data_IF_902002574105
#
_entry.id   IF_902002574105
#
_cell.length_a   1.000
_cell.length_b   1.000
_cell.length_c   1.000
_cell.angle_alpha   90.00
_cell.angle_beta   90.00
_cell.angle_gamma   90.00
#
_symmetry.space_group_name_H-M   'P 1'
#
loop_
_entity.id
_entity.type
_entity.pdbx_description
1 polymer ?
#
# COMPACT_ATOMS: atom_id res chain seq x y z
N UNK A 1 27.43 -47.74 -52.73
CA UNK A 1 27.56 -47.63 -50.70
C UNK A 1 27.46 -46.21 -50.78
N UNK A 2 26.44 -45.71 -50.90
CA UNK A 2 25.55 -43.98 -50.12
C UNK A 2 25.76 -44.15 -48.69
N UNK A 3 27.21 -43.38 -48.45
CA UNK A 3 27.38 -43.10 -46.84
C UNK A 3 26.18 -41.55 -46.72
N UNK A 4 25.11 -41.97 -46.42
CA UNK A 4 24.13 -40.62 -45.57
C UNK A 4 24.82 -39.87 -44.33
N UNK A 5 25.29 -38.93 -44.32
CA UNK A 5 25.72 -37.86 -43.69
C UNK A 5 24.42 -37.11 -42.95
N UNK A 6 24.60 -37.43 -41.30
CA UNK A 6 23.41 -37.22 -40.61
C UNK A 6 23.79 -36.02 -40.23
N UNK A 7 23.01 -34.55 -40.55
CA UNK A 7 23.41 -33.55 -39.76
C UNK A 7 22.47 -33.37 -38.48
N UNK A 8 23.16 -33.20 -37.66
CA UNK A 8 22.36 -32.57 -36.18
C UNK A 8 22.18 -31.16 -36.62
N UNK A 9 21.20 -30.70 -36.84
CA UNK A 9 20.58 -29.48 -37.01
C UNK A 9 20.87 -28.93 -34.74
N UNK A 10 21.33 -27.85 -34.68
CA UNK A 10 21.50 -27.18 -33.28
C UNK A 10 20.57 -26.07 -33.79
N UNK A 11 19.39 -26.59 -32.90
CA UNK A 11 18.24 -25.80 -32.52
C UNK A 11 18.30 -24.47 -31.43
N UNK A 12 19.25 -23.41 -31.71
CA UNK A 12 19.05 -22.20 -30.87
C UNK A 12 17.60 -21.61 -30.37
N UNK A 13 17.12 -22.03 -28.85
CA UNK A 13 16.27 -21.81 -28.50
C UNK A 13 16.40 -20.23 -27.85
N UNK A 14 15.80 -19.09 -28.97
CA UNK A 14 15.89 -17.77 -28.16
C UNK A 14 14.81 -17.70 -27.37
N UNK A 15 15.52 -17.88 -25.81
CA UNK A 15 14.87 -17.25 -24.36
C UNK A 15 14.71 -15.59 -25.18
N UNK A 16 13.18 -15.53 -25.26
CA UNK A 16 12.94 -14.19 -25.44
C UNK A 16 12.97 -13.22 -23.85
N UNK A 17 13.56 -12.59 -23.65
CA UNK A 17 13.36 -11.43 -22.17
C UNK A 17 12.18 -11.14 -22.05
N UNK A 18 10.79 -11.56 -21.59
CA UNK A 18 9.39 -11.04 -21.57
C UNK A 18 10.17 -10.42 -20.16
N UNK A 19 10.01 -8.85 -20.45
CA UNK A 19 9.52 -7.81 -19.14
C UNK A 19 8.17 -7.86 -18.80
N UNK A 20 8.00 -8.73 -17.74
CA UNK A 20 6.77 -9.23 -17.14
C UNK A 20 6.09 -7.54 -17.00
N UNK A 21 5.24 -6.65 -17.64
CA UNK A 21 4.70 -5.58 -17.38
C UNK A 21 4.18 -5.67 -15.43
N UNK A 22 4.87 -4.20 -14.97
CA UNK A 22 4.46 -4.39 -13.91
C UNK A 22 2.91 -4.24 -13.39
N UNK A 23 2.47 -4.98 -12.15
CA UNK A 23 1.13 -5.68 -11.63
C UNK A 23 0.52 -4.26 -10.47
N UNK A 24 -0.71 -3.56 -10.99
CA UNK A 24 -1.34 -1.95 -10.15
C UNK A 24 -2.69 -3.18 -9.99
N UNK A 25 -3.10 -3.50 -9.08
CA UNK A 25 -4.57 -3.23 -8.35
C UNK A 25 -4.80 -2.20 -7.42
N UNK A 26 -5.95 -1.66 -7.62
CA UNK A 26 -6.46 -0.67 -6.83
C UNK A 26 -7.47 -1.09 -5.57
N UNK A 27 -7.32 -0.69 -4.34
CA UNK A 27 -8.95 -1.19 -3.60
C UNK A 27 -9.33 0.11 -3.17
N UNK A 28 -11.00 -0.26 -3.19
CA UNK A 28 -11.74 0.92 -2.12
C UNK A 28 -12.12 1.89 -4.15
N UNK A 29 -13.19 2.79 -3.55
CA UNK A 29 -13.13 3.28 -2.01
C UNK A 29 -14.07 2.22 -1.15
N UNK A 30 -13.90 2.12 -0.03
CA UNK A 30 -14.94 0.93 0.72
C UNK A 30 -14.82 1.21 1.90
N UNK A 31 -16.10 1.05 2.89
CA UNK A 31 -16.18 1.35 3.81
C UNK A 31 -15.15 1.17 5.12
N UNK A 32 -14.88 1.68 6.18
CA UNK A 32 -13.83 1.78 7.08
C UNK A 32 -14.64 2.06 8.43
N UNK A 33 -14.60 1.01 9.12
CA UNK A 33 -14.68 1.00 10.47
C UNK A 33 -13.57 0.68 11.67
N UNK A 34 -12.97 -0.09 11.52
CA UNK A 34 -11.51 -0.43 12.17
C UNK A 34 -10.54 -0.91 11.59
N UNK A 35 -9.21 -0.76 12.12
CA UNK A 35 -8.03 -2.05 11.06
C UNK A 35 -8.35 -3.03 10.96
N UNK A 36 -9.77 -3.84 11.36
CA UNK A 36 -10.22 -5.05 10.91
C UNK A 36 -10.71 -5.10 9.39
N UNK A 37 -10.92 -4.29 9.49
CA UNK A 37 -11.77 -3.73 7.39
C UNK A 37 -10.54 -3.28 6.58
N UNK A 38 -9.20 -3.64 7.15
CA UNK A 38 -8.29 -3.17 6.51
C UNK A 38 -7.66 -4.17 5.02
N UNK A 39 -8.27 -4.01 3.93
CA UNK A 39 -8.00 -4.81 2.84
C UNK A 39 -6.68 -5.70 2.63
N UNK A 40 -5.49 -4.48 3.89
CA UNK A 40 -4.18 -5.42 3.32
C UNK A 40 -3.61 -6.59 4.47
N UNK A 41 -4.69 -6.49 5.61
CA UNK A 41 -4.15 -7.48 6.11
C UNK A 41 -4.10 -9.31 5.86
N UNK A 42 -4.81 -9.28 4.95
CA UNK A 42 -4.21 -10.35 3.88
C UNK A 42 -3.10 -10.64 2.99
N UNK A 43 -1.86 -9.29 2.69
CA UNK A 43 -1.46 -9.36 2.10
C UNK A 43 -0.20 -9.71 2.42
N UNK A 44 0.53 -10.14 1.84
CA UNK A 44 2.47 -10.41 2.03
C UNK A 44 3.11 -9.28 2.61
N UNK A 45 3.87 -9.96 3.39
CA UNK A 45 5.05 -8.28 3.40
C UNK A 45 5.26 -8.36 5.48
N UNK A 46 6.13 -7.10 5.30
CA UNK A 46 5.91 -6.51 6.88
C UNK A 46 4.64 -5.40 6.87
N UNK A 47 3.90 -5.63 7.39
CA UNK A 47 2.44 -4.63 7.38
C UNK A 47 2.89 -3.86 8.33
N UNK A 48 2.49 -2.52 8.21
CA UNK A 48 2.61 -0.96 8.75
C UNK A 48 1.30 -0.46 8.78
N UNK A 49 1.04 0.32 10.33
CA UNK A 49 -0.48 0.69 10.05
C UNK A 49 0.16 2.21 11.20
N UNK A 50 0.03 3.38 10.91
CA UNK A 50 -0.21 4.68 11.50
C UNK A 50 -1.44 4.95 11.91
N UNK A 51 -1.97 5.32 13.13
CA UNK A 51 -2.87 5.22 13.54
C UNK A 51 -3.05 6.55 14.40
N UNK A 52 -2.12 7.01 14.47
CA UNK A 52 -2.04 8.76 14.90
C UNK A 52 -2.45 9.08 16.58
N UNK A 53 -2.93 7.82 17.05
CA UNK A 53 -3.23 7.58 18.47
C UNK A 53 -2.40 7.67 19.30
N UNK A 54 -0.72 7.97 19.63
CA UNK A 54 0.08 8.23 20.44
C UNK A 54 0.43 9.97 20.27
N UNK A 55 -0.21 10.87 19.19
CA UNK A 55 -0.26 11.69 18.57
C UNK A 55 1.07 12.36 18.05
N UNK A 56 1.68 11.30 17.09
CA UNK A 56 3.14 11.49 16.86
C UNK A 56 2.71 10.68 15.03
N UNK A 57 3.61 11.28 13.99
CA UNK A 57 3.61 10.75 12.93
C UNK A 57 5.29 9.83 13.03
N UNK A 58 5.33 8.53 12.90
CA UNK A 58 6.48 7.82 13.50
C UNK A 58 6.87 6.46 13.15
N UNK A 59 5.79 5.51 12.19
CA UNK A 59 5.48 4.55 11.64
C UNK A 59 7.11 4.13 11.10
N UNK A 60 7.69 3.68 10.76
CA UNK A 60 9.01 3.76 10.49
C UNK A 60 9.00 3.38 8.89
N UNK A 61 9.52 4.32 7.90
CA UNK A 61 9.70 5.54 6.94
C UNK A 61 8.60 5.88 6.18
N UNK A 62 7.22 6.29 7.00
CA UNK A 62 6.78 6.61 6.52
C UNK A 62 6.88 8.44 7.20
N UNK A 63 6.97 9.35 6.44
CA UNK A 63 6.66 11.05 6.57
C UNK A 63 5.67 11.33 5.59
N UNK A 64 5.42 13.07 5.93
CA UNK A 64 4.63 14.00 5.58
C UNK A 64 5.16 15.45 4.97
N UNK A 65 3.79 15.50 4.07
CA UNK A 65 4.36 17.15 3.79
C UNK A 65 2.86 17.79 3.74
N UNK A 66 3.26 18.61 4.27
CA UNK A 66 2.07 19.74 5.01
C UNK A 66 1.42 18.78 5.86
N UNK A 67 -0.15 19.53 6.73
CA UNK A 67 -0.95 19.05 7.56
C UNK A 67 0.11 18.43 8.86
N UNK A 68 -0.91 17.99 10.00
CA UNK A 68 -0.62 17.68 11.21
C UNK A 68 -1.23 16.41 12.19
N UNK A 69 -0.80 15.82 12.72
CA UNK A 69 -2.00 15.41 13.70
C UNK A 69 -2.58 16.10 14.74
N UNK A 70 -3.74 15.52 14.73
CA UNK A 70 -4.99 16.26 15.32
C UNK A 70 -5.20 15.35 16.57
N UNK A 71 -5.25 16.16 17.87
CA UNK A 71 -5.73 15.02 19.32
C UNK A 71 -7.31 15.34 19.34
N UNK A 72 -8.09 14.03 19.80
CA UNK A 72 -9.74 13.84 20.11
C UNK A 72 -9.85 15.48 20.33
N UNK A 73 -11.04 15.89 20.05
CA UNK A 73 -11.72 17.03 20.01
C UNK A 73 -13.15 16.72 18.96
N UNK A 74 -14.28 17.37 19.67
CA UNK A 74 -15.47 17.21 18.90
C UNK A 74 -15.29 18.01 17.47
N UNK A 75 -13.90 18.62 16.83
CA UNK A 75 -14.22 18.89 15.51
C UNK A 75 -13.55 17.52 14.63
N UNK A 76 -12.52 16.58 15.22
CA UNK A 76 -11.88 15.35 14.92
C UNK A 76 -12.82 14.27 14.55
N UNK A 77 -12.31 14.05 12.99
CA UNK A 77 -13.22 12.61 12.13
C UNK A 77 -12.27 11.83 12.04
N UNK A 78 -12.12 10.98 13.51
CA UNK A 78 -11.26 9.60 13.28
C UNK A 78 -11.71 8.34 13.01
N UNK A 79 -11.07 6.93 12.99
CA UNK A 79 -11.99 6.34 12.45
C UNK A 79 -12.37 5.56 13.66
N UNK A 80 -13.85 5.01 13.42
CA UNK A 80 -14.98 4.65 14.79
C UNK A 80 -14.56 4.14 15.52
N UNK A 81 -13.64 2.56 15.41
CA UNK A 81 -12.95 2.15 16.21
C UNK A 81 -11.62 2.67 17.22
N UNK A 82 -11.32 3.69 16.87
CA UNK A 82 -10.06 4.51 17.79
C UNK A 82 -10.09 4.61 19.04
N UNK A 83 -11.58 4.75 19.67
CA UNK A 83 -11.54 4.82 21.67
C UNK A 83 -11.79 3.21 21.88
N UNK A 84 -12.03 2.10 20.76
CA UNK A 84 -12.43 0.73 21.65
C UNK A 84 -13.38 0.85 21.20
N UNK A 85 -14.27 1.44 20.35
CA UNK A 85 -16.18 0.96 20.53
C UNK A 85 -16.21 1.43 18.99
N UNK A 86 -17.58 0.74 18.60
CA UNK A 86 -18.15 1.35 17.05
C UNK A 86 -19.28 1.84 17.22
N UNK A 87 -19.49 2.77 17.16
CA UNK A 87 -20.90 3.83 18.08
C UNK A 87 -21.15 4.45 16.70
N UNK A 88 -20.63 4.82 15.78
CA UNK A 88 -20.62 5.84 14.47
C UNK A 88 -20.25 7.39 14.79
N UNK A 89 -18.73 7.58 16.23
CA UNK A 89 -18.13 8.69 16.25
C UNK A 89 -16.76 8.61 16.70
N UNK A 90 -16.32 9.14 15.80
CA UNK A 90 -14.74 9.84 15.51
C UNK A 90 -14.06 10.54 16.18
N UNK A 91 -14.83 11.36 17.12
CA UNK A 91 -14.43 12.40 18.04
C UNK A 91 -13.11 12.16 18.96
N UNK A 92 -13.26 10.62 19.38
CA UNK A 92 -12.50 10.60 20.47
C UNK A 92 -11.46 10.28 20.06
N UNK A 93 -10.46 9.71 18.52
CA UNK A 93 -9.49 9.37 18.14
C UNK A 93 -8.80 10.37 17.67
N UNK A 94 -7.36 10.03 17.43
CA UNK A 94 -6.29 11.16 16.54
C UNK A 94 -7.18 11.21 15.28
N UNK A 95 -6.37 12.23 14.36
CA UNK A 95 -6.55 11.77 12.96
C UNK A 95 -5.21 12.71 12.45
N UNK A 96 -4.92 12.70 10.88
CA UNK A 96 -4.20 13.65 10.06
C UNK A 96 -4.78 14.80 9.45
N UNK A 97 -5.06 15.91 10.14
CA UNK A 97 -5.36 16.77 9.82
C UNK A 97 -4.63 18.03 8.75
N UNK A 98 -5.49 18.20 7.64
CA UNK A 98 -4.88 19.43 6.46
C UNK A 98 -6.00 20.75 6.81
N UNK A 99 -4.87 21.76 7.34
CA UNK A 99 -5.98 23.08 7.34
C UNK A 99 -6.59 23.25 5.87
N UNK A 100 -7.75 24.64 5.98
CA UNK A 100 -8.01 24.98 5.06
C UNK A 100 -7.50 25.62 4.01
N UNK A 101 -7.43 25.38 2.68
CA UNK A 101 -6.54 26.25 1.59
C UNK A 101 -5.05 25.88 1.58
N UNK A 102 -4.77 24.14 2.22
CA UNK A 102 -3.81 23.56 1.49
C UNK A 102 -4.29 22.75 0.09
N UNK A 103 -2.76 22.68 -0.51
CA UNK A 103 -3.35 21.66 -1.81
C UNK A 103 -3.31 20.47 -1.59
N UNK A 104 -3.39 20.15 -0.12
CA UNK A 104 -3.69 18.59 -0.06
C UNK A 104 -2.63 18.13 1.43
N UNK A 105 -2.19 16.68 1.33
CA UNK A 105 -1.12 16.37 2.21
C UNK A 105 0.00 15.10 1.21
N UNK A 106 0.84 15.04 1.15
CA UNK A 106 1.48 14.10 0.81
C UNK A 106 2.36 13.42 1.39
N UNK A 107 1.80 11.89 1.35
CA UNK A 107 2.61 10.70 2.57
C UNK A 107 3.77 10.09 1.49
N UNK A 108 4.73 9.93 1.91
CA UNK A 108 6.05 10.23 1.49
C UNK A 108 6.60 8.02 2.05
N UNK A 109 7.07 7.25 1.05
CA UNK A 109 7.29 6.16 1.87
C UNK A 109 8.82 6.14 1.37
N UNK A 110 9.93 6.03 2.38
CA UNK A 110 11.36 5.50 2.38
C UNK A 110 11.54 4.27 1.94
N UNK A 111 12.25 4.09 1.20
CA UNK A 111 12.94 2.81 1.04
C UNK A 111 13.27 1.94 2.18
N UNK A 112 13.15 0.90 2.50
CA UNK A 112 13.73 0.00 3.55
C UNK A 112 15.46 -0.15 3.27
N UNK A 113 15.94 -0.30 4.69
CA UNK A 113 17.41 -0.57 4.39
C UNK A 113 17.92 -1.58 3.46
N UNK A 114 17.00 -2.62 2.54
CA UNK A 114 17.43 -3.16 1.39
C UNK A 114 17.32 -2.49 0.02
N UNK A 115 16.48 -1.04 0.22
CA UNK A 115 16.46 -0.31 -1.26
C UNK A 115 14.37 -0.44 -0.91
N UNK A 116 13.69 -1.42 -0.67
CA UNK A 116 12.78 -1.87 -1.10
C UNK A 116 11.58 -1.16 -0.57
N UNK A 117 10.50 -0.18 -1.39
CA UNK A 117 9.49 0.86 -0.97
C UNK A 117 8.76 -0.35 -1.05
N UNK A 118 7.38 -0.08 -0.70
CA UNK A 118 6.35 -0.45 0.10
C UNK A 118 5.68 -1.28 -1.61
N UNK A 119 5.38 -2.51 -1.17
CA UNK A 119 4.12 -3.08 -2.94
C UNK A 119 2.66 -2.38 -2.66
N UNK A 120 2.34 -2.03 -1.25
CA UNK A 120 1.11 -1.76 -1.30
C UNK A 120 0.79 -0.56 -0.39
N UNK A 121 0.16 0.19 -0.70
CA UNK A 121 0.04 1.94 0.50
C UNK A 121 -1.66 1.99 0.38
N UNK A 122 -2.50 2.74 1.62
CA UNK A 122 -3.18 2.82 1.58
C UNK A 122 -3.79 4.19 2.62
N UNK A 123 -4.59 4.41 2.79
CA UNK A 123 -5.10 5.57 3.48
C UNK A 123 -6.63 5.49 4.02
N UNK A 124 -7.26 6.13 5.34
CA UNK A 124 -8.36 6.35 5.07
C UNK A 124 -8.63 7.54 5.48
N UNK A 125 -10.04 8.15 4.09
CA UNK A 125 -10.32 8.94 4.34
C UNK A 125 -11.29 9.53 5.42
N UNK A 126 -11.25 9.99 6.16
CA UNK A 126 -12.59 10.51 7.61
C UNK A 126 -13.02 11.64 7.49
N UNK A 127 -12.50 12.59 6.83
CA UNK A 127 -13.77 14.13 6.30
C UNK A 127 -12.74 14.89 5.20
N UNK A 128 -13.70 15.50 4.30
CA UNK A 128 -13.29 16.47 2.85
C UNK A 128 -14.21 16.91 2.17
N UNK A 129 -14.25 17.81 1.72
CA UNK A 129 -15.45 18.64 1.91
C UNK A 129 -15.30 19.12 -0.43
N UNK A 130 -15.60 18.10 -1.49
CA UNK A 130 -15.44 18.32 -2.63
C UNK A 130 -16.75 19.87 -3.23
N UNK A 131 -15.98 20.49 -3.33
CA UNK A 131 -17.05 21.84 -3.88
C UNK A 131 -17.69 21.45 -5.40
N UNK A 132 -19.36 22.09 -5.32
CA UNK A 132 -19.98 21.78 -6.70
C UNK A 132 -19.73 20.38 -7.53
N UNK A 133 -20.31 19.71 -6.72
CA UNK A 133 -20.30 17.97 -6.96
C UNK A 133 -19.12 17.53 -7.33
N UNK A 134 -17.98 17.81 -7.27
CA UNK A 134 -16.93 17.22 -7.45
C UNK A 134 -16.70 16.36 -6.00
N UNK A 135 -15.38 15.44 -6.16
CA UNK A 135 -15.79 14.04 -5.07
C UNK A 135 -14.74 14.86 -4.07
N UNK A 136 -15.09 14.28 -2.73
CA UNK A 136 -14.52 14.66 -1.16
C UNK A 136 -13.22 13.84 -2.03
N UNK A 137 -11.82 14.14 -0.88
CA UNK A 137 -10.62 12.87 -1.28
C UNK A 137 -10.63 12.69 -2.52
N UNK A 138 -9.45 13.24 -3.01
CA UNK A 138 -8.93 12.78 -4.21
C UNK A 138 -7.72 11.70 -3.89
N UNK A 139 -6.89 10.55 -4.26
CA UNK A 139 -5.96 10.34 -3.70
C UNK A 139 -5.34 9.94 -4.95
N UNK A 140 -4.22 10.16 -5.01
CA UNK A 140 -3.24 10.31 -6.64
C UNK A 140 -2.07 9.16 -5.72
N UNK A 141 -1.50 8.35 -6.51
CA UNK A 141 -0.39 6.69 -6.29
C UNK A 141 0.37 6.91 -6.99
N UNK A 142 1.94 7.26 -6.51
CA UNK A 142 2.87 7.15 -7.07
C UNK A 142 3.82 5.90 -7.02
N UNK A 143 4.88 5.75 -8.02
CA UNK A 143 5.39 4.68 -8.33
C UNK A 143 7.00 5.43 -8.10
N UNK A 144 8.09 4.30 -8.15
CA UNK A 144 9.52 5.10 -8.30
C UNK A 144 9.41 6.40 -9.54
N UNK A 145 10.56 6.96 -8.80
CA UNK A 145 10.58 8.10 -9.93
C UNK A 145 9.67 9.20 -10.36
N UNK A 146 8.75 9.48 -9.27
CA UNK A 146 7.48 10.48 -9.82
C UNK A 146 6.11 9.49 -10.81
N UNK A 147 6.57 8.67 -11.11
CA UNK A 147 5.70 8.09 -12.06
C UNK A 147 4.34 7.88 -11.27
N UNK A 148 2.61 8.25 -11.60
CA UNK A 148 1.56 8.16 -11.64
C UNK A 148 0.98 7.32 -11.85
N UNK A 149 0.76 6.39 -10.86
CA UNK A 149 0.64 4.97 -10.94
C UNK A 149 -1.64 5.22 -11.16
N UNK A 150 -1.80 5.91 -10.39
CA UNK A 150 -3.39 6.24 -10.45
C UNK A 150 -4.35 6.86 -9.35
N UNK A 151 -5.46 7.01 -9.94
CA UNK A 151 -6.06 8.13 -9.11
C UNK A 151 -7.32 7.22 -8.59
N UNK A 152 -7.91 7.26 -6.78
CA UNK A 152 -8.82 7.10 -6.65
C UNK A 152 -9.72 8.45 -5.96
N UNK A 153 -10.79 8.23 -5.78
CA UNK A 153 -11.95 9.48 -5.23
C UNK A 153 -13.37 9.06 -4.37
N UNK A 154 -12.63 9.81 -3.47
CA UNK A 154 -14.27 9.26 -2.32
C UNK A 154 -15.26 9.92 -2.93
N UNK A 155 -16.38 9.28 -3.33
CA UNK A 155 -18.10 10.14 -3.84
C UNK A 155 -18.54 10.31 -2.49
N UNK A 156 -18.23 10.03 -1.44
CA UNK A 156 -19.37 9.58 -0.06
C UNK A 156 -18.47 11.26 0.55
N UNK A 157 -19.43 12.21 0.91
CA UNK A 157 -19.42 13.18 1.67
C UNK A 157 -20.19 13.22 3.02
N UNK A 158 -19.61 13.78 4.33
CA UNK A 158 -20.33 14.22 5.18
C UNK A 158 -19.92 15.50 5.24
N UNK A 159 -21.27 16.23 5.92
CA UNK A 159 -21.11 17.84 6.57
C UNK A 159 -21.29 17.99 7.80
N UNK A 160 -21.43 16.57 8.37
CA UNK A 160 -21.10 16.74 9.72
C UNK A 160 -19.64 16.27 10.14
N UNK A 161 -19.15 17.01 11.18
CA UNK A 161 -17.90 16.96 12.02
C UNK A 161 -18.45 15.96 12.99
N UNK A 162 -17.40 14.69 12.84
CA UNK A 162 -17.47 13.32 14.12
C UNK A 162 -18.49 11.95 13.55
N UNK A 163 -19.04 12.27 12.46
CA UNK A 163 -19.49 10.82 11.64
C UNK A 163 -18.75 9.99 10.77
N UNK A 164 -18.72 8.56 10.88
CA UNK A 164 -17.76 7.62 10.60
C UNK A 164 -18.58 6.89 9.46
N UNK A 165 -19.87 7.51 9.04
CA UNK A 165 -20.61 6.89 7.92
C UNK A 165 -19.65 6.89 6.05
N UNK A 166 -19.43 7.97 6.15
CA UNK A 166 -18.13 8.44 5.17
C UNK A 166 -16.98 7.96 4.71
N UNK A 167 -16.26 7.14 6.18
CA UNK A 167 -15.30 6.55 6.39
C UNK A 167 -14.89 5.85 4.82
N UNK A 168 -13.52 6.00 4.18
CA UNK A 168 -13.13 5.33 2.91
C UNK A 168 -11.83 4.74 2.69
N UNK A 169 -11.44 3.54 2.72
CA UNK A 169 -10.40 3.25 2.50
C UNK A 169 -10.09 3.21 1.19
N UNK A 170 -9.01 3.84 0.92
CA UNK A 170 -8.60 4.19 -0.93
C UNK A 170 -7.06 3.52 -0.62
N UNK A 171 -6.46 2.54 -1.78
CA UNK A 171 -5.36 2.02 -1.27
C UNK A 171 -5.03 1.49 -2.90
N UNK A 172 -3.24 1.12 -2.74
CA UNK A 172 -3.03 0.47 -4.11
C UNK A 172 -1.90 -0.98 -3.89
N UNK A 173 -2.07 -1.52 -4.41
CA UNK A 173 -0.56 -2.75 -5.14
C UNK A 173 -0.27 -2.19 -6.63
N UNK A 174 1.02 -2.02 -5.97
CA UNK A 174 2.16 -2.38 -7.36
C UNK A 174 3.14 -2.79 -7.09
N UNK A 175 3.33 -3.63 -7.93
CA UNK A 175 4.80 -4.71 -7.69
C UNK A 175 6.01 -4.26 -7.83
N UNK A 176 6.33 -2.62 -8.55
CA UNK A 176 7.44 -2.23 -8.36
C UNK A 176 7.46 -0.64 -7.40
N UNK A 177 6.63 -0.90 -6.44
CA UNK A 177 6.66 -0.42 -5.27
C UNK A 177 5.63 1.40 -5.20
N UNK A 178 5.48 1.62 -4.07
CA UNK A 178 4.67 2.90 -4.21
C UNK A 178 5.57 3.90 -3.52
N UNK A 179 5.73 4.50 -3.82
CA UNK A 179 6.84 6.03 -3.12
C UNK A 179 6.49 7.11 -2.48
N UNK A 180 4.72 7.11 -2.83
CA UNK A 180 4.06 8.21 -1.93
C UNK A 180 2.44 8.53 -2.52
N UNK A 181 1.43 8.81 -1.47
CA UNK A 181 0.26 9.07 -1.44
C UNK A 181 -0.08 10.27 -1.91
N UNK A 182 -0.76 11.41 -2.57
CA UNK A 182 -1.79 13.03 -2.38
C UNK A 182 -2.94 12.81 -2.25
N UNK A 183 -2.84 12.86 -0.80
CA UNK A 183 -4.57 13.24 -0.90
C UNK A 183 -5.16 14.77 -0.71
N UNK A 184 -5.94 15.73 -1.74
CA UNK A 184 -6.63 16.77 -2.03
C UNK A 184 -7.87 16.99 -2.43
N UNK A 185 -8.69 17.84 -2.13
CA UNK A 185 -9.64 17.75 -2.73
C UNK A 185 -9.84 18.81 -4.00
N UNK A 186 -11.18 18.57 -4.88
CA UNK A 186 -10.52 18.82 -6.08
C UNK A 186 -11.92 19.78 -6.28
N UNK A 187 -11.92 21.31 -6.28
CA UNK A 187 -12.27 22.26 -6.03
C UNK A 187 -11.96 23.35 -6.27
N UNK A 188 -12.41 24.78 -6.15
CA UNK A 188 -12.26 26.02 -6.25
C UNK A 188 -12.20 26.59 -4.92
N UNK A 189 -12.02 25.83 -3.61
CA UNK A 189 -12.09 26.40 -2.23
C UNK A 189 -11.32 25.38 -1.29
N UNK A 190 -10.97 26.51 0.23
CA UNK A 190 -10.29 26.17 1.31
C UNK A 190 -11.14 24.99 2.01
N UNK A 191 -11.00 23.45 1.74
CA UNK A 191 -11.82 22.72 2.36
C UNK A 191 -10.88 22.12 3.51
N UNK A 192 -11.74 21.57 4.30
CA UNK A 192 -10.50 20.73 5.34
C UNK A 192 -10.23 19.60 4.59
N UNK A 193 -9.18 18.70 5.07
CA UNK A 193 -9.50 17.35 4.85
C UNK A 193 -8.90 16.24 6.02
N UNK A 194 -9.60 15.30 6.42
CA UNK A 194 -9.07 14.68 7.21
C UNK A 194 -8.90 13.39 6.71
N UNK A 195 -7.36 12.71 7.08
CA UNK A 195 -7.28 10.97 6.97
C UNK A 195 -6.75 10.56 7.76
N UNK A 196 -7.35 9.42 8.29
CA UNK A 196 -6.46 8.30 9.13
C UNK A 196 -5.81 6.90 8.76
N UNK A 197 -5.38 6.15 9.76
CA UNK A 197 -5.31 4.25 9.01
C UNK A 197 -4.43 4.68 8.48
N UNK A 198 -3.07 4.75 8.12
CA UNK A 198 -2.41 4.68 6.73
C UNK A 198 -1.23 4.10 6.59
N UNK A 199 -1.64 3.00 5.91
CA UNK A 199 -1.21 1.78 5.75
C UNK A 199 -0.58 1.57 4.68
N UNK A 200 0.74 0.63 5.22
CA UNK A 200 1.82 0.47 3.75
C UNK A 200 2.27 -1.18 4.08
N UNK A 201 3.06 -1.55 3.17
CA UNK A 201 3.93 -3.10 3.50
C UNK A 201 4.96 -3.05 2.99
N UNK A 202 6.04 -3.69 3.25
CA UNK A 202 7.12 -3.72 2.44
C UNK A 202 7.61 -5.18 2.24
N UNK A 203 7.83 -5.43 1.13
CA UNK A 203 8.15 -7.40 0.69
C UNK A 203 9.12 -7.59 1.30
N UNK A 204 9.27 -9.23 1.68
CA UNK A 204 10.12 -9.56 2.88
C UNK A 204 11.61 -9.96 1.55
N UNK A 205 12.88 -9.24 2.24
CA UNK A 205 13.70 -9.79 1.24
C UNK A 205 13.82 -11.17 0.64
N UNK A 206 13.63 -11.35 -0.76
CA UNK A 206 14.12 -12.01 -1.42
C UNK A 206 14.96 -13.32 -0.91
N UNK A 207 15.94 -13.05 -0.24
CA UNK A 207 17.02 -14.08 -0.19
C UNK A 207 16.49 -14.96 1.10
N UNK A 208 14.96 -15.38 1.69
CA UNK A 208 14.53 -16.02 2.33
C UNK A 208 13.81 -17.01 1.35
N UNK A 209 13.11 -16.54 0.08
CA UNK A 209 12.96 -17.72 -0.69
C UNK A 209 13.80 -18.23 -1.40
N UNK A 210 14.80 -17.49 -1.52
CA UNK A 210 16.15 -18.20 -2.16
C UNK A 210 17.02 -19.44 -0.84
N UNK A 211 16.91 -19.14 0.36
CA UNK A 211 17.20 -19.91 1.42
C UNK A 211 16.17 -21.28 1.34
N UNK A 212 14.89 -20.64 1.33
CA UNK A 212 13.86 -22.10 0.99
C UNK A 212 14.08 -22.59 -0.34
N UNK A 213 14.40 -22.14 -1.65
CA UNK A 213 14.69 -23.22 -2.39
C UNK A 213 16.15 -23.71 -2.69
N UNK A 214 17.20 -23.34 -1.87
CA UNK A 214 18.49 -23.54 -2.23
C UNK A 214 18.41 -25.28 -0.97
N UNK A 215 17.56 -24.54 -0.15
CA UNK A 215 17.94 -25.78 0.84
C UNK A 215 17.20 -27.21 -0.01
N UNK A 216 15.76 -27.07 -0.53
CA UNK A 216 15.24 -28.17 -1.16
C UNK A 216 16.25 -28.78 -2.31
N UNK A 217 16.80 -27.71 -3.01
CA UNK A 217 18.02 -28.68 -3.88
C UNK A 217 19.02 -29.22 -3.19
N UNK A 218 19.38 -28.71 -1.97
CA UNK A 218 20.92 -29.08 -1.44
C UNK A 218 20.27 -30.66 -1.19
N UNK A 219 19.03 -30.89 0.18
CA UNK A 219 18.68 -31.91 0.30
C UNK A 219 18.35 -32.87 -0.36
N UNK A 220 18.04 -33.18 -1.34
CA UNK A 220 17.38 -33.15 -3.07
C UNK A 220 19.00 -34.04 -3.60
N UNK A 221 20.12 -33.23 -3.45
CA UNK A 221 21.52 -33.64 -3.72
C UNK A 221 22.09 -34.71 -2.95
N UNK A 222 21.67 -34.37 -1.47
CA UNK A 222 22.32 -35.33 -0.53
C UNK A 222 21.51 -36.60 -0.32
N UNK A 223 20.63 -36.61 -0.68
CA UNK A 223 19.68 -37.59 -0.93
C UNK A 223 20.06 -39.00 -1.52
N UNK A 224 20.26 -38.28 -3.07
CA UNK A 224 20.66 -38.96 -3.84
C UNK A 224 21.82 -39.86 -3.90
N UNK A 225 23.09 -39.07 -3.40
CA UNK A 225 24.06 -39.67 -2.76
C UNK A 225 24.40 -40.83 -1.73
N UNK A 226 22.87 -40.90 -1.06
CA UNK A 226 23.33 -42.03 -0.02
C UNK A 226 22.24 -43.35 -1.00
N UNK A 227 21.58 -43.20 -2.31
CA UNK A 227 21.33 -44.59 -2.53
C UNK A 227 22.23 -45.20 -3.85
N UNK A 228 23.43 -44.89 -4.08
CA UNK A 228 24.48 -45.10 -5.08
C UNK A 228 24.82 -46.61 -4.42
N UNK A 229 24.43 -47.62 -5.19
CA UNK A 229 24.74 -48.79 -4.66
C UNK A 229 26.39 -48.99 -4.90
N UNK A 230 26.88 -49.58 -3.71
CA UNK A 230 28.44 -50.23 -3.67
C UNK A 230 28.44 -51.54 -4.96
N UNK A 231 29.53 -51.21 -6.24
CA UNK A 231 29.57 -52.05 -7.30
C UNK A 231 30.39 -52.78 -6.46
N UNK A 232 30.46 -54.16 -6.42
CA UNK A 232 31.85 -55.31 -6.25
C UNK A 232 32.35 -55.64 -7.54
#
# INVERSE_FOLDING_TARGET
MAGKRLMLGLSAVLLGVHTAAAATVFYGPTPYLSEADNPFLSLPGTFYLETFEDGLLNTPGLSAINGSVREPSGLTDSVDGDDGVIDGSGNAGHNYFVRPGSTGVTFVFSPDPFGKLPNYAGLVATDGYGQNGAPANTVEFYGPGDELLGTLSNPYQDFNVDTTDDDRFMGIYHSEGVSKMRIFNLGTGSTTMESDHITYGVPEPSSLALLASGGLIGLGAWLRRRVAPKTC
#
